data_IF_821541557192
#
_entry.id   IF_821541557192
#
_cell.length_a   1.000
_cell.length_b   1.000
_cell.length_c   1.000
_cell.angle_alpha   90.00
_cell.angle_beta   90.00
_cell.angle_gamma   90.00
#
_symmetry.space_group_name_H-M   'P 1'
#
loop_
_entity.id
_entity.type
_entity.pdbx_description
1 polymer ?
#
# COMPACT_ATOMS: atom_id res chain seq x y z
N UNK A 1 33.83 4.70 -27.63
CA UNK A 1 32.54 5.63 -27.96
C UNK A 1 31.14 5.19 -27.71
N UNK A 2 31.07 3.46 -27.26
CA UNK A 2 29.85 3.00 -27.21
C UNK A 2 29.11 3.31 -25.92
N UNK A 3 29.32 4.15 -25.20
CA UNK A 3 28.74 4.69 -23.59
C UNK A 3 28.20 6.11 -23.74
N UNK A 4 28.30 6.97 -25.07
CA UNK A 4 27.90 8.41 -25.35
C UNK A 4 26.51 8.09 -25.99
N UNK A 5 25.70 7.30 -26.16
CA UNK A 5 24.32 7.24 -26.98
C UNK A 5 23.21 6.53 -26.13
N UNK A 6 23.14 5.66 -25.21
CA UNK A 6 22.72 4.83 -24.09
C UNK A 6 21.56 5.93 -23.95
N UNK A 7 20.04 5.77 -24.16
CA UNK A 7 18.97 6.54 -23.92
C UNK A 7 19.36 6.45 -22.19
N UNK A 8 19.34 7.49 -21.40
CA UNK A 8 19.59 7.79 -19.85
C UNK A 8 18.19 7.29 -19.46
N UNK A 9 17.43 6.75 -18.95
CA UNK A 9 16.31 6.83 -18.03
C UNK A 9 16.31 7.49 -16.67
N UNK A 10 15.37 8.36 -16.08
CA UNK A 10 15.36 9.42 -15.34
C UNK A 10 14.58 8.49 -14.01
N UNK A 11 14.19 7.42 -13.90
CA UNK A 11 13.75 6.82 -13.08
C UNK A 11 14.20 5.06 -12.91
N UNK A 12 14.02 4.24 -12.03
CA UNK A 12 14.47 2.85 -11.93
C UNK A 12 12.95 2.59 -11.12
N UNK A 13 12.12 1.58 -12.03
CA UNK A 13 11.24 0.33 -11.27
C UNK A 13 12.15 -0.50 -10.61
N UNK A 14 11.79 -1.05 -9.52
CA UNK A 14 11.92 -1.86 -8.52
C UNK A 14 10.80 -3.15 -8.06
N UNK A 15 10.72 -4.54 -8.56
CA UNK A 15 9.95 -5.16 -7.64
C UNK A 15 10.60 -5.60 -7.44
N UNK A 16 10.07 -5.95 -5.53
CA UNK A 16 11.07 -6.61 -4.92
C UNK A 16 9.67 -7.92 -4.47
N UNK A 17 10.05 -9.00 -4.13
CA UNK A 17 9.51 -9.64 -3.15
C UNK A 17 9.88 -9.94 -1.52
N UNK A 18 8.98 -10.04 -0.77
CA UNK A 18 9.25 -10.05 0.62
C UNK A 18 8.32 -11.23 1.24
N UNK A 19 9.06 -11.86 1.61
CA UNK A 19 8.39 -13.49 2.47
C UNK A 19 7.60 -12.63 4.07
N UNK A 20 6.35 -13.50 3.59
CA UNK A 20 5.59 -13.43 4.97
C UNK A 20 6.01 -14.68 5.94
N UNK A 21 6.12 -14.39 6.95
CA UNK A 21 6.36 -15.31 8.18
C UNK A 21 5.01 -16.53 8.44
N UNK A 22 5.55 -17.57 8.82
CA UNK A 22 4.74 -18.18 9.40
C UNK A 22 5.51 -18.02 11.09
N UNK A 23 4.29 -17.95 11.75
CA UNK A 23 4.04 -17.90 13.20
C UNK A 23 5.01 -18.57 13.34
N UNK A 24 5.87 -20.07 12.82
CA UNK A 24 6.61 -20.48 13.56
C UNK A 24 8.09 -20.29 12.91
N UNK A 25 8.17 -19.73 12.28
CA UNK A 25 9.72 -18.85 11.93
C UNK A 25 10.10 -17.94 12.55
N UNK A 26 11.25 -17.87 13.19
CA UNK A 26 12.11 -16.71 14.32
C UNK A 26 12.48 -15.96 12.99
N UNK A 27 12.90 -16.39 11.54
CA UNK A 27 14.27 -15.32 10.61
C UNK A 27 12.95 -14.92 9.89
N UNK A 28 13.05 -13.44 9.45
CA UNK A 28 12.27 -13.03 8.80
C UNK A 28 13.39 -13.26 6.65
N UNK A 29 13.36 -14.30 6.18
CA UNK A 29 13.84 -13.72 5.20
C UNK A 29 14.12 -12.12 4.61
N UNK A 30 15.26 -12.27 4.04
CA UNK A 30 15.32 -10.75 3.39
C UNK A 30 14.78 -10.76 2.38
N UNK A 31 14.13 -8.97 1.66
CA UNK A 31 13.49 -9.02 0.75
C UNK A 31 14.38 -9.49 -0.49
N UNK A 32 13.55 -10.16 -1.66
CA UNK A 32 14.72 -10.11 -2.63
C UNK A 32 14.21 -9.44 -4.05
N UNK A 33 14.99 -8.71 -4.75
CA UNK A 33 14.66 -8.33 -6.33
C UNK A 33 14.40 -8.70 -6.89
N UNK A 34 13.11 -8.57 -7.57
CA UNK A 34 13.08 -9.79 -8.75
C UNK A 34 13.25 -9.37 -10.06
N UNK A 35 13.19 -7.93 -10.02
CA UNK A 35 13.68 -6.45 -11.45
C UNK A 35 13.74 -5.36 -10.85
N UNK A 36 14.88 -4.78 -11.81
CA UNK A 36 14.88 -4.00 -11.64
C UNK A 36 15.26 -3.24 -13.28
N UNK A 37 14.49 -2.06 -13.29
CA UNK A 37 14.60 -1.41 -14.90
C UNK A 37 14.61 -0.11 -15.39
N UNK A 38 14.80 0.42 -16.18
CA UNK A 38 14.70 2.22 -16.12
C UNK A 38 13.65 2.65 -17.28
N UNK A 39 12.94 3.36 -16.33
CA UNK A 39 12.01 4.14 -17.19
C UNK A 39 11.52 5.50 -16.80
N UNK A 40 10.62 6.19 -18.02
CA UNK A 40 9.97 7.51 -18.42
C UNK A 40 8.83 8.03 -17.75
N UNK A 41 8.30 6.67 -16.43
CA UNK A 41 7.13 6.96 -16.27
C UNK A 41 5.76 6.96 -17.54
N UNK A 42 6.31 6.11 -18.48
CA UNK A 42 4.80 6.03 -19.41
C UNK A 42 4.34 4.77 -18.82
N UNK A 43 4.61 4.10 -18.09
CA UNK A 43 3.99 2.53 -17.81
C UNK A 43 2.30 3.07 -17.38
N UNK A 44 1.67 2.10 -18.08
CA UNK A 44 0.24 2.36 -17.53
C UNK A 44 -0.63 1.65 -16.61
N UNK A 45 -1.87 1.94 -15.97
CA UNK A 45 -2.63 1.09 -15.41
C UNK A 45 -2.69 -0.85 -15.83
N UNK A 46 -2.65 -0.87 -16.97
CA UNK A 46 -3.06 -2.48 -17.85
C UNK A 46 -1.60 -2.81 -17.63
N UNK A 47 -0.28 -2.24 -17.88
CA UNK A 47 1.04 -2.98 -17.91
C UNK A 47 1.06 -3.23 -16.86
N UNK A 48 0.98 -2.59 -15.72
CA UNK A 48 0.98 -2.84 -14.09
C UNK A 48 0.07 -4.36 -14.12
N UNK A 49 -0.92 -4.30 -14.21
CA UNK A 49 -2.13 -5.59 -14.18
C UNK A 49 -1.39 -6.73 -14.86
N UNK A 50 -0.86 -6.57 -15.95
CA UNK A 50 -0.22 -8.13 -17.24
C UNK A 50 1.11 -8.05 -16.28
N UNK A 51 2.15 -7.31 -15.85
CA UNK A 51 2.81 -7.56 -14.68
C UNK A 51 2.89 -8.33 -13.46
N UNK A 52 1.98 -7.77 -12.61
CA UNK A 52 1.66 -8.75 -11.64
C UNK A 52 0.98 -9.82 -12.24
N UNK A 53 -0.14 -9.71 -12.88
CA UNK A 53 -0.27 -11.32 -13.61
C UNK A 53 1.21 -12.53 -14.08
N UNK A 54 1.89 -12.26 -14.91
CA UNK A 54 2.93 -12.81 -15.51
C UNK A 54 3.64 -13.25 -14.01
N UNK A 55 4.29 -12.00 -12.93
CA UNK A 55 5.12 -12.32 -11.64
C UNK A 55 3.73 -13.52 -10.78
N UNK A 56 2.77 -13.65 -10.84
CA UNK A 56 1.79 -14.40 -9.93
C UNK A 56 1.94 -15.68 -10.68
N UNK A 57 1.59 -15.58 -11.89
CA UNK A 57 2.10 -16.86 -12.99
C UNK A 57 3.27 -17.84 -12.43
N UNK A 58 4.55 -16.99 -12.56
CA UNK A 58 5.44 -17.54 -12.27
C UNK A 58 6.23 -18.27 -10.98
N UNK A 59 5.36 -17.61 -10.15
CA UNK A 59 5.16 -17.91 -8.52
C UNK A 59 4.54 -18.99 -8.50
N UNK A 60 3.23 -18.89 -8.73
CA UNK A 60 2.60 -20.21 -8.75
C UNK A 60 3.00 -21.17 -9.32
N UNK A 61 3.99 -21.41 -10.43
CA UNK A 61 4.43 -22.55 -11.64
C UNK A 61 5.62 -23.28 -10.71
N UNK A 62 5.63 -22.64 -9.90
CA UNK A 62 7.01 -22.97 -8.57
C UNK A 62 6.43 -23.22 -7.27
N UNK A 63 5.19 -23.30 -7.11
CA UNK A 63 4.67 -23.86 -6.13
C UNK A 63 4.69 -22.65 -5.04
N UNK A 64 5.16 -21.53 -5.22
CA UNK A 64 5.10 -20.17 -4.12
C UNK A 64 3.83 -19.86 -4.21
N UNK A 65 3.65 -19.42 -3.30
CA UNK A 65 1.67 -18.73 -3.46
C UNK A 65 2.33 -16.84 -2.90
N UNK A 66 2.07 -16.04 -3.83
CA UNK A 66 1.46 -14.95 -4.19
C UNK A 66 0.55 -14.55 -3.17
N UNK A 67 0.63 -13.69 -1.54
CA UNK A 67 -0.72 -13.02 -1.13
C UNK A 67 -1.47 -11.88 -1.36
N UNK A 68 -0.38 -10.77 -2.14
CA UNK A 68 -0.66 -9.82 -2.62
C UNK A 68 0.69 -9.01 -3.40
N UNK A 69 -0.24 -7.69 -3.65
CA UNK A 69 1.09 -6.34 -4.12
C UNK A 69 1.28 -5.55 -3.37
N UNK A 70 1.63 -4.60 -2.69
CA UNK A 70 1.96 -3.31 -2.32
C UNK A 70 2.44 -2.15 -3.55
N UNK A 71 2.31 -0.97 -3.41
CA UNK A 71 3.22 -0.30 -4.32
C UNK A 71 2.95 1.34 -3.57
N UNK A 72 3.34 2.01 -3.98
CA UNK A 72 3.16 3.61 -3.71
C UNK A 72 1.97 4.32 -4.41
N UNK A 73 1.70 5.18 -4.05
CA UNK A 73 0.18 5.66 -3.96
C UNK A 73 0.28 6.57 -5.68
N UNK A 74 0.76 6.57 -6.29
CA UNK A 74 0.68 6.90 -7.07
C UNK A 74 -0.92 6.65 -8.34
N UNK A 75 -1.06 7.46 -9.02
CA UNK A 75 -2.33 7.15 -9.89
C UNK A 75 -2.60 5.74 -10.72
N UNK A 76 -1.17 5.52 -11.35
CA UNK A 76 -1.61 4.55 -12.35
C UNK A 76 -1.73 3.42 -11.30
N UNK A 77 -0.56 3.12 -10.38
CA UNK A 77 -1.07 1.57 -9.55
C UNK A 77 -2.44 1.67 -8.92
N UNK A 78 -2.86 2.83 -8.05
CA UNK A 78 -4.08 2.88 -7.24
C UNK A 78 -5.22 2.95 -8.75
N UNK A 79 -5.08 2.94 -9.97
CA UNK A 79 -5.95 2.33 -11.10
C UNK A 79 -5.52 0.77 -11.13
N UNK A 80 -4.61 0.14 -11.09
CA UNK A 80 -3.89 -0.69 -10.94
C UNK A 80 -4.56 -1.56 -10.00
N UNK A 81 -4.64 -1.44 -8.92
CA UNK A 81 -5.55 -2.04 -7.85
C UNK A 81 -6.66 -2.01 -7.96
N UNK A 82 -7.64 -0.84 -8.39
CA UNK A 82 -8.55 -0.83 -8.29
C UNK A 82 -9.30 -2.34 -9.69
N UNK A 83 -8.54 -1.84 -10.79
CA UNK A 83 -9.13 -3.03 -11.61
C UNK A 83 -8.97 -4.16 -11.28
N UNK A 84 -7.50 -4.50 -10.27
CA UNK A 84 -7.39 -6.06 -10.31
C UNK A 84 -8.07 -6.34 -9.14
N UNK A 85 -8.61 -5.55 -7.97
CA UNK A 85 -9.57 -5.96 -6.78
C UNK A 85 -11.05 -5.92 -7.69
N UNK A 86 -11.22 -5.35 -8.40
CA UNK A 86 -12.60 -5.50 -9.37
C UNK A 86 -12.96 -6.69 -10.05
N UNK A 87 -11.28 -7.15 -10.81
CA UNK A 87 -11.16 -8.59 -11.78
C UNK A 87 -11.35 -9.39 -10.69
N UNK A 88 -10.17 -9.47 -9.47
CA UNK A 88 -10.62 -10.66 -8.33
C UNK A 88 -12.24 -10.97 -7.79
N UNK A 89 -12.30 -10.10 -7.59
CA UNK A 89 -13.92 -9.72 -6.96
C UNK A 89 -15.19 -10.15 -7.88
N UNK A 90 -14.81 -9.41 -9.00
CA UNK A 90 -16.13 -9.53 -10.32
C UNK A 90 -16.09 -11.45 -11.33
N UNK A 91 -14.53 -11.37 -11.24
CA UNK A 91 -14.05 -12.95 -12.26
C UNK A 91 -15.01 -13.95 -11.42
N UNK A 92 -15.31 -14.31 -10.10
CA UNK A 92 -15.38 -15.80 -9.73
C UNK A 92 -14.52 -16.93 -10.25
N UNK A 93 -13.78 -16.50 -11.32
CA UNK A 93 -13.39 -17.87 -12.06
C UNK A 93 -12.18 -19.51 -11.50
N UNK A 94 -11.78 -18.22 -10.21
CA UNK A 94 -11.43 -18.94 -8.59
C UNK A 94 -12.37 -19.17 -8.29
N UNK A 95 -12.86 -20.32 -8.21
CA UNK A 95 -14.18 -21.04 -7.31
C UNK A 95 -14.01 -20.80 -6.37
N UNK A 96 -13.93 -19.76 -5.46
CA UNK A 96 -13.58 -19.60 -4.09
C UNK A 96 -13.82 -20.55 -3.08
N UNK A 97 -14.74 -21.65 -3.19
CA UNK A 97 -15.29 -22.74 -2.57
C UNK A 97 -14.23 -24.10 -2.50
N UNK A 98 -13.07 -23.86 -4.05
CA UNK A 98 -12.73 -25.07 -4.01
C UNK A 98 -11.09 -24.14 -3.29
N UNK A 99 -11.43 -24.21 -1.99
CA UNK A 99 -10.23 -24.36 -0.46
C UNK A 99 -8.71 -24.64 -0.32
N UNK A 100 -8.13 -24.32 -1.43
CA UNK A 100 -6.71 -24.38 -1.27
C UNK A 100 -6.15 -22.69 -1.31
N UNK A 101 -6.53 -21.84 -2.16
CA UNK A 101 -5.98 -20.63 -2.23
C UNK A 101 -6.69 -19.32 -1.48
N UNK A 102 -7.63 -19.66 -0.38
CA UNK A 102 -7.99 -18.62 0.65
C UNK A 102 -7.43 -18.69 1.57
N UNK A 103 -6.88 -17.60 1.95
CA UNK A 103 -6.27 -17.50 3.14
C UNK A 103 -6.92 -16.10 4.66
N UNK A 104 -6.95 -17.27 6.17
CA UNK A 104 -7.52 -16.36 7.04
C UNK A 104 -6.54 -14.99 7.60
N UNK A 105 -6.89 -13.64 7.69
CA UNK A 105 -6.35 -12.90 8.24
C UNK A 105 -6.97 -12.26 9.40
N UNK A 106 -5.77 -12.68 10.81
CA UNK A 106 -7.20 -12.78 12.00
C UNK A 106 -7.43 -11.01 11.87
N UNK A 107 -8.26 -11.22 12.28
CA UNK A 107 -8.85 -9.39 12.42
C UNK A 107 -8.83 -9.30 14.10
N UNK A 108 -8.53 -8.27 14.60
CA UNK A 108 -8.99 -8.12 16.19
C UNK A 108 -10.07 -8.31 16.57
N UNK A 109 -10.90 -8.80 17.69
CA UNK A 109 -11.99 -8.57 17.90
C UNK A 109 -12.98 -6.90 18.06
N UNK A 110 -11.65 -6.42 18.50
CA UNK A 110 -11.77 -4.78 18.83
C UNK A 110 -12.26 -3.71 17.57
N UNK A 111 -12.21 -4.28 16.16
CA UNK A 111 -11.84 -3.81 14.92
C UNK A 111 -12.90 -4.05 13.84
N UNK A 112 -13.87 -4.90 14.80
CA UNK A 112 -15.69 -5.21 13.76
C UNK A 112 -15.99 -4.49 13.51
N UNK A 113 -16.23 -3.19 14.50
CA UNK A 113 -17.54 -2.28 14.13
C UNK A 113 -17.09 -1.10 12.81
N UNK A 114 -15.48 -0.71 12.44
CA UNK A 114 -15.25 -0.37 11.65
C UNK A 114 -14.32 -0.95 10.39
N UNK A 115 -13.76 -2.03 10.47
CA UNK A 115 -12.80 -2.42 10.02
C UNK A 115 -13.70 -3.57 8.74
N UNK A 116 -13.59 -2.97 7.97
CA UNK A 116 -15.04 -3.90 6.08
C UNK A 116 -14.05 -5.21 5.64
N UNK A 117 -12.53 -5.32 5.98
CA UNK A 117 -12.52 -6.80 5.49
C UNK A 117 -12.58 -7.98 5.96
N UNK A 118 -13.00 -8.77 4.74
CA UNK A 118 -13.52 -10.17 5.67
C UNK A 118 -12.43 -10.82 6.30
N UNK A 119 -12.66 -11.76 6.67
CA UNK A 119 -11.57 -12.48 7.49
C UNK A 119 -10.73 -13.32 6.41
N UNK A 120 -11.57 -14.06 5.86
CA UNK A 120 -11.61 -14.94 4.49
C UNK A 120 -10.59 -14.02 3.37
N UNK A 121 -9.91 -14.01 2.66
CA UNK A 121 -9.00 -13.51 1.82
C UNK A 121 -8.60 -14.00 0.44
N UNK A 122 -8.68 -14.31 -0.51
CA UNK A 122 -7.84 -14.51 -1.58
C UNK A 122 -6.45 -13.98 -2.12
N UNK A 123 -6.45 -12.75 -2.09
CA UNK A 123 -5.52 -11.74 -2.52
C UNK A 123 -5.43 -10.85 -2.26
N UNK A 124 -4.12 -9.56 -1.41
CA UNK A 124 -4.52 -8.58 -1.07
C UNK A 124 -3.68 -7.38 -1.94
N UNK A 125 -4.33 -6.39 -2.08
CA UNK A 125 -3.94 -5.02 -2.51
C UNK A 125 -3.67 -3.89 -1.91
N UNK A 126 -2.27 -3.61 -1.38
CA UNK A 126 -1.89 -2.41 -0.60
C UNK A 126 -1.29 -1.43 -0.66
N UNK A 127 -1.32 -0.40 -0.41
CA UNK A 127 -0.48 0.77 -0.46
C UNK A 127 0.31 1.13 0.96
N UNK A 128 1.49 1.42 0.07
CA UNK A 128 2.68 2.32 1.37
C UNK A 128 1.75 2.65 2.12
N UNK A 129 1.32 2.05 3.85
CA UNK A 129 1.07 2.95 4.89
C UNK A 129 1.32 4.46 5.28
N UNK A 130 2.93 4.49 4.77
CA UNK A 130 3.55 5.36 4.97
C UNK A 130 3.22 7.01 4.28
N UNK A 131 3.11 6.35 2.71
CA UNK A 131 2.53 7.48 1.71
C UNK A 131 0.89 7.86 2.15
N UNK A 132 0.51 7.18 2.66
CA UNK A 132 -1.54 7.50 2.95
C UNK A 132 -1.02 7.99 4.43
N UNK A 133 -0.55 7.93 5.45
CA UNK A 133 -0.01 9.00 6.86
C UNK A 133 0.58 10.11 6.26
N UNK A 134 1.35 10.37 5.35
CA UNK A 134 1.71 11.69 5.05
C UNK A 134 0.16 12.34 3.87
N UNK A 135 0.09 11.62 3.35
CA UNK A 135 -1.51 12.67 2.11
C UNK A 135 -2.20 13.31 3.86
N UNK A 136 -2.40 11.89 4.44
CA UNK A 136 -3.21 12.44 5.90
C UNK A 136 -3.34 13.50 6.40
N UNK A 137 -1.83 13.52 6.42
CA UNK A 137 -1.18 14.76 7.49
C UNK A 137 -1.23 15.83 6.45
N UNK A 138 -0.99 16.11 5.70
CA UNK A 138 -0.58 16.88 4.84
C UNK A 138 -2.33 17.68 4.11
N UNK A 139 -3.06 16.78 4.12
CA UNK A 139 -4.85 17.25 4.38
C UNK A 139 -4.76 18.06 5.31
N UNK A 140 -5.03 17.63 6.44
CA UNK A 140 -4.78 17.85 7.39
C UNK A 140 -4.32 19.36 7.77
N UNK A 141 -3.52 19.19 7.46
CA UNK A 141 -1.99 21.02 7.46
C UNK A 141 -2.33 21.59 6.67
N UNK A 142 -2.88 21.49 5.61
CA UNK A 142 -3.24 21.93 4.72
C UNK A 142 -4.75 23.16 4.65
N UNK A 143 -4.38 24.18 4.79
CA UNK A 143 -5.53 25.51 4.79
C UNK A 143 -6.68 25.78 4.59
N UNK A 144 -6.56 25.18 2.95
CA UNK A 144 -7.78 25.01 1.85
C UNK A 144 -8.32 23.22 1.57
N UNK A 145 -7.80 22.34 2.46
CA UNK A 145 -7.94 20.73 2.24
C UNK A 145 -9.45 21.45 3.45
N UNK A 146 -10.77 20.37 3.24
CA UNK A 146 -11.71 20.13 4.01
C UNK A 146 -11.32 18.55 4.25
N UNK A 147 -11.17 18.34 5.89
CA UNK A 147 -10.88 17.02 6.88
C UNK A 147 -12.37 16.73 7.22
N UNK A 148 -13.35 15.92 7.33
CA UNK A 148 -14.73 15.64 7.94
C UNK A 148 -14.80 14.11 8.42
N UNK A 149 -14.97 13.63 9.23
CA UNK A 149 -15.40 12.76 10.10
C UNK A 149 -16.69 12.69 9.80
N UNK A 150 -17.44 12.08 9.18
CA UNK A 150 -18.92 11.59 9.65
C UNK A 150 -19.54 13.30 9.94
N UNK A 151 -19.96 13.83 10.97
CA UNK A 151 -20.79 15.35 11.43
C UNK A 151 -19.57 16.38 12.09
N UNK A 152 -18.14 15.81 12.11
CA UNK A 152 -17.18 16.11 12.54
C UNK A 152 -16.04 17.05 11.62
N UNK A 153 -15.82 18.21 11.86
CA UNK A 153 -14.81 18.98 11.22
C UNK A 153 -13.18 18.26 11.73
N UNK A 154 -11.84 18.07 10.68
CA UNK A 154 -11.11 17.79 11.33
C UNK A 154 -9.78 19.24 10.83
N UNK A 155 -9.91 19.75 11.62
CA UNK A 155 -8.78 21.07 11.69
C UNK A 155 -7.61 20.67 12.45
N UNK A 156 -6.43 22.09 12.08
CA UNK A 156 -5.45 22.24 12.33
C UNK A 156 -5.34 23.00 14.31
N UNK A 157 -6.56 23.75 14.58
CA UNK A 157 -7.22 23.48 15.40
C UNK A 157 -7.41 22.97 16.66
N UNK A 158 -7.80 21.36 16.12
CA UNK A 158 -7.75 20.53 17.50
C UNK A 158 -6.36 19.92 17.78
N UNK A 159 -5.59 19.79 16.43
CA UNK A 159 -4.14 19.47 17.04
C UNK A 159 -3.66 20.89 17.73
N UNK A 160 -3.69 21.75 18.05
CA UNK A 160 -3.05 22.93 18.62
C UNK A 160 -4.04 22.49 20.23
N UNK A 161 -4.98 22.39 20.50
CA UNK A 161 -6.03 22.07 21.60
C UNK A 161 -5.24 21.36 22.60
N UNK A 162 -5.12 19.81 21.62
CA UNK A 162 -4.44 19.01 22.09
C UNK A 162 -2.66 18.65 22.44
N UNK A 163 -1.44 19.47 21.76
CA UNK A 163 -0.55 20.04 21.82
C UNK A 163 -0.44 21.30 23.42
N UNK A 164 -1.32 22.06 23.66
CA UNK A 164 -1.75 23.23 24.60
C UNK A 164 -2.65 22.10 26.00
N UNK A 165 -2.71 21.14 25.88
CA UNK A 165 -3.99 20.98 26.89
C UNK A 165 -3.25 19.59 27.40
N UNK A 166 -2.07 19.12 27.37
CA UNK A 166 -1.68 18.33 28.31
C UNK A 166 0.23 18.44 28.04
N UNK A 167 0.79 17.92 29.73
CA UNK A 167 2.24 17.83 29.69
C UNK A 167 2.71 17.42 28.57
N UNK A 168 3.79 17.60 28.08
CA UNK A 168 4.38 17.06 26.85
C UNK A 168 5.14 16.03 27.39
N UNK A 169 5.16 15.50 28.23
CA UNK A 169 6.12 14.05 28.44
C UNK A 169 5.38 12.78 27.69
N UNK A 170 3.81 12.53 27.36
CA UNK A 170 3.33 11.61 26.81
C UNK A 170 2.97 12.32 25.46
N UNK A 171 3.33 12.95 24.59
CA UNK A 171 3.16 13.14 23.26
C UNK A 171 4.79 13.35 23.19
N UNK A 172 4.89 12.97 21.65
CA UNK A 172 5.95 13.01 20.65
C UNK A 172 5.64 14.09 19.63
N UNK A 173 4.80 14.81 20.03
CA UNK A 173 4.21 15.75 19.49
C UNK A 173 4.67 17.35 19.93
N UNK A 174 5.08 18.46 18.89
CA UNK A 174 5.44 19.72 19.11
C UNK A 174 4.98 20.50 18.45
N UNK A 175 4.73 21.98 18.39
CA UNK A 175 4.18 23.02 17.95
C UNK A 175 5.22 23.01 16.13
N UNK A 176 6.19 23.12 16.13
CA UNK A 176 6.95 22.71 14.66
C UNK A 176 6.35 21.84 14.29
N UNK A 177 6.08 20.34 14.39
CA UNK A 177 5.05 19.54 13.61
C UNK A 177 3.89 19.99 12.68
N UNK A 178 3.47 20.93 13.14
CA UNK A 178 2.43 21.62 12.76
C UNK A 178 2.79 22.97 11.64
N UNK A 179 4.03 23.03 11.66
CA UNK A 179 4.57 24.16 10.63
C UNK A 179 4.92 23.33 9.72
N UNK A 180 4.47 22.84 8.67
CA UNK A 180 4.40 22.41 6.92
C UNK A 180 5.34 23.66 6.54
N UNK A 181 6.52 23.34 5.67
CA UNK A 181 7.71 23.91 5.20
C UNK A 181 6.55 24.17 3.97
N UNK A 182 6.05 25.47 3.37
CA UNK A 182 5.61 25.63 2.16
C UNK A 182 6.48 25.73 0.96
#
# INVERSE_FOLDING_TARGET
>A
DLLETTPQANLVNIHVIQPILDSHVNILPAATVLSAYGTDQKITAIDILKRWLMIYNQFNSKGIRVLGFSTDGDPKYLRAIRLAANYFVKTQILNIYNDKLSFTVKIPSGWTAWFFLSSSQLFLFMQDGTHVCTKIRNRMLLKTAELTMRHYEVSMQHLYDLIRSKNKINQNSSISDLNVKN
#
